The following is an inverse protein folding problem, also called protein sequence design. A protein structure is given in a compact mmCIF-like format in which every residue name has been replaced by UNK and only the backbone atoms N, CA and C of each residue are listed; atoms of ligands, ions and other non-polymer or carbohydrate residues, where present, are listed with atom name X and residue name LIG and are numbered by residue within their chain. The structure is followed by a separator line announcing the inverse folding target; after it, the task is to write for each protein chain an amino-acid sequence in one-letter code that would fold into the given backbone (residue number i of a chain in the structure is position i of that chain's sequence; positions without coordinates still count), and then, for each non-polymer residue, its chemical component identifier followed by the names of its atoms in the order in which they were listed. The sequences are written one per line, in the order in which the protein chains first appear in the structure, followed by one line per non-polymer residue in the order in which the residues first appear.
data_IF_481673376428
#
_entry.id   IF_481673376428
#
_cell.length_a   1.000
_cell.length_b   1.000
_cell.length_c   1.000
_cell.angle_alpha   90.00
_cell.angle_beta   90.00
_cell.angle_gamma   90.00
#
_symmetry.space_group_name_H-M   'P 1'
#
loop_
_entity.id
_entity.type
_entity.pdbx_description
1 polymer ?
#
# COMPACT_ATOMS: atom_id res chain seq x y z
N UNK A 1 0.16 5.49 -21.48
CA UNK A 1 2.00 5.84 -20.25
C UNK A 1 1.80 4.84 -19.11
N UNK A 2 0.80 5.32 -18.68
CA UNK A 2 0.09 4.95 -16.90
C UNK A 2 0.34 3.48 -16.94
N UNK A 3 -0.51 3.10 -17.84
CA UNK A 3 -0.69 1.61 -17.73
C UNK A 3 1.00 0.98 -18.09
N UNK A 4 1.51 1.04 -18.57
CA UNK A 4 2.48 0.79 -18.52
C UNK A 4 3.67 1.16 -17.58
N UNK A 5 3.56 1.85 -16.84
CA UNK A 5 4.54 2.61 -15.82
C UNK A 5 4.02 1.44 -14.95
N UNK A 6 3.11 1.86 -14.59
CA UNK A 6 1.90 0.81 -13.39
C UNK A 6 2.43 -0.69 -13.48
N UNK A 7 2.32 -1.75 -14.51
CA UNK A 7 2.71 -2.52 -15.00
C UNK A 7 4.27 -3.45 -14.99
N UNK A 8 4.94 -2.43 -15.81
CA UNK A 8 6.82 -2.54 -15.23
C UNK A 8 6.59 -2.27 -13.68
N UNK A 9 6.23 -1.23 -13.18
CA UNK A 9 6.84 -0.90 -11.26
C UNK A 9 6.22 -1.99 -10.60
N UNK A 10 5.11 -2.56 -10.40
CA UNK A 10 4.07 -3.77 -10.22
C UNK A 10 4.99 -5.23 -10.80
N UNK A 11 5.85 -5.73 -11.83
CA UNK A 11 6.19 -6.41 -11.98
C UNK A 11 7.71 -6.45 -11.18
N UNK A 12 8.37 -5.11 -11.41
CA UNK A 12 9.42 -5.58 -10.19
C UNK A 12 9.51 -5.79 -8.53
N UNK A 13 8.62 -4.87 -8.65
CA UNK A 13 8.09 -4.62 -7.00
C UNK A 13 8.44 -5.62 -6.68
N UNK A 14 7.12 -6.62 -7.50
CA UNK A 14 6.70 -8.01 -6.95
C UNK A 14 7.50 -9.01 -6.92
N UNK A 15 8.95 -9.38 -7.81
CA UNK A 15 9.87 -9.69 -8.17
C UNK A 15 11.10 -9.60 -6.79
N UNK A 16 11.09 -8.31 -6.16
CA UNK A 16 12.25 -7.73 -5.17
C UNK A 16 11.21 -8.63 -3.91
N UNK A 17 10.43 -7.70 -3.72
CA UNK A 17 9.28 -8.28 -2.33
C UNK A 17 9.00 -9.94 -2.94
N UNK A 18 9.19 -11.07 -3.47
CA UNK A 18 9.61 -12.46 -3.02
C UNK A 18 10.74 -12.11 -2.23
N UNK A 19 11.77 -11.81 -3.13
CA UNK A 19 12.66 -12.36 -2.16
C UNK A 19 13.10 -11.86 -0.39
N UNK A 20 12.65 -10.19 -0.67
CA UNK A 20 12.83 -10.00 0.85
C UNK A 20 11.20 -9.97 1.86
N UNK A 21 10.64 -10.32 1.33
CA UNK A 21 9.43 -10.88 1.96
C UNK A 21 7.74 -9.69 2.59
N UNK A 22 8.86 -8.76 2.43
CA UNK A 22 7.86 -7.18 2.75
C UNK A 22 8.30 -5.75 1.68
N UNK A 23 7.42 -4.96 1.83
CA UNK A 23 7.76 -3.82 1.01
C UNK A 23 6.48 -3.49 -0.14
N UNK A 24 6.22 -4.65 -0.35
CA UNK A 24 5.30 -4.41 -1.48
C UNK A 24 4.23 -2.75 -1.10
N UNK A 25 3.58 -2.89 -0.55
CA UNK A 25 3.10 -2.28 -0.59
C UNK A 25 3.47 -0.66 0.30
N UNK A 26 4.36 -0.49 0.63
CA UNK A 26 5.37 0.39 0.74
C UNK A 26 5.94 1.20 -0.35
N UNK A 27 6.13 -0.06 -1.14
CA UNK A 27 6.37 0.75 -2.83
C UNK A 27 5.19 1.37 -3.56
N UNK A 28 4.27 0.89 -3.82
CA UNK A 28 3.39 0.69 -4.45
C UNK A 28 2.17 1.28 -4.48
N UNK A 29 1.91 1.87 -2.80
CA UNK A 29 0.88 2.38 -2.54
C UNK A 29 1.31 4.56 -2.65
N UNK A 30 2.50 4.51 -2.58
CA UNK A 30 2.83 5.83 -3.32
C UNK A 30 2.67 6.33 -4.91
N UNK A 31 3.47 4.81 -5.05
CA UNK A 31 2.82 4.93 -6.92
C UNK A 31 1.69 4.96 -7.42
N UNK A 32 1.11 4.57 -6.41
CA UNK A 32 -0.63 4.42 -7.12
C UNK A 32 -1.16 5.93 -6.94
N UNK A 33 -0.61 6.37 -5.60
CA UNK A 33 -1.21 7.34 -5.37
C UNK A 33 -0.99 8.37 -6.26
N UNK A 34 -0.05 8.52 -6.87
CA UNK A 34 0.27 9.73 -8.14
C UNK A 34 -0.74 9.47 -9.36
N UNK A 35 -1.42 8.56 -9.75
CA UNK A 35 -2.30 7.83 -10.23
C UNK A 35 -3.85 8.11 -10.13
N UNK A 36 -4.06 7.83 -8.49
CA UNK A 36 -5.38 7.93 -8.50
C UNK A 36 -5.54 8.50 -6.73
N UNK A 37 -6.72 8.42 -6.37
CA UNK A 37 -7.22 8.81 -4.92
C UNK A 37 -6.51 7.70 -3.92
N UNK A 38 -6.47 8.71 -2.67
CA UNK A 38 -6.24 7.23 -2.05
C UNK A 38 -6.39 6.29 -1.29
N UNK A 39 -8.01 5.96 -1.54
CA UNK A 39 -8.81 4.85 -1.11
C UNK A 39 -8.50 3.90 -2.46
N UNK A 40 -8.77 4.49 -3.33
CA UNK A 40 -7.95 3.21 -4.63
C UNK A 40 -6.68 2.81 -4.29
N UNK A 41 -5.85 3.84 -4.83
CA UNK A 41 -4.58 3.10 -4.23
C UNK A 41 -4.18 2.38 -3.27
N UNK A 42 -4.86 2.87 -1.98
CA UNK A 42 -4.50 1.64 -1.75
C UNK A 42 -5.39 0.06 -1.85
N UNK A 43 -6.99 0.04 -2.22
CA UNK A 43 -6.88 -0.52 -2.01
C UNK A 43 -6.50 -1.73 -3.84
N UNK A 44 -6.53 -0.87 -4.51
CA UNK A 44 -5.32 -1.60 -5.98
C UNK A 44 -4.03 -2.18 -5.50
N UNK A 45 -3.48 -1.41 -4.57
CA UNK A 45 -2.39 -2.01 -4.01
C UNK A 45 -2.71 -3.31 -3.53
N UNK A 46 -3.55 -3.26 -2.38
CA UNK A 46 -4.05 -4.56 -1.30
C UNK A 46 -4.85 -5.96 -2.65
N UNK A 47 -5.11 -5.38 -3.64
CA UNK A 47 -5.13 -6.43 -4.52
C UNK A 47 -4.08 -7.14 -5.29
N UNK A 48 -3.23 -6.08 -5.44
CA UNK A 48 -1.52 -6.68 -6.16
C UNK A 48 -0.81 -7.37 -5.14
N UNK A 49 -1.12 -7.08 -4.17
CA UNK A 49 -0.14 -7.53 -2.75
C UNK A 49 -0.86 -8.98 -2.52
N UNK A 50 -2.12 -8.83 -2.15
CA UNK A 50 -2.72 -10.73 -2.16
C UNK A 50 -2.31 -11.09 -3.25
N UNK A 51 -2.77 -11.02 -4.43
CA UNK A 51 -2.41 -12.17 -5.76
C UNK A 51 -1.02 -12.24 -5.28
N UNK A 52 -0.07 -11.62 -5.32
CA UNK A 52 1.23 -11.89 -5.07
C UNK A 52 1.42 -12.75 -4.07
N UNK A 53 0.73 -12.56 -2.86
CA UNK A 53 1.11 -13.63 -1.56
C UNK A 53 0.30 -14.96 -1.96
N UNK A 54 -0.99 -14.73 -2.63
CA UNK A 54 -1.49 -15.93 -2.96
C UNK A 54 -0.31 -17.35 -3.38
N UNK A 55 0.43 -16.37 -4.65
CA UNK A 55 1.47 -16.89 -5.40
C UNK A 55 2.38 -17.58 -4.53
N UNK A 56 3.24 -16.56 -3.73
CA UNK A 56 4.18 -16.65 -2.69
C UNK A 56 3.81 -18.46 -1.90
N UNK A 57 2.40 -18.10 -1.53
CA UNK A 57 1.88 -19.08 -0.41
C UNK A 57 1.74 -20.67 -1.65
N UNK A 58 1.21 -20.62 -3.09
CA UNK A 58 1.40 -21.96 -3.82
C UNK A 58 2.63 -22.75 -3.85
N UNK A 59 4.02 -21.46 -4.18
CA UNK A 59 5.02 -21.99 -4.16
C UNK A 59 6.16 -22.27 -2.85
N UNK A 60 5.64 -21.80 -2.06
CA UNK A 60 6.36 -21.99 -0.78
C UNK A 60 5.94 -22.26 0.94
N UNK A 61 4.38 -21.98 0.30
CA UNK A 61 3.74 -22.35 1.53
C UNK A 61 4.10 -23.27 2.66
N UNK A 62 4.52 -24.44 2.23
CA UNK A 62 4.67 -25.69 2.90
C UNK A 62 6.06 -25.07 3.84
N UNK A 63 6.64 -24.07 3.47
CA UNK A 63 8.17 -23.73 4.77
C UNK A 63 7.40 -22.62 5.88
N UNK A 64 6.21 -22.39 5.54
CA UNK A 64 5.96 -20.92 6.26
C UNK A 64 5.77 -21.96 7.96
N UNK A 65 6.73 -20.87 8.74
CA UNK A 65 6.89 -20.45 10.36
C UNK A 65 5.24 -20.75 11.02
N UNK A 66 5.05 -21.88 11.35
CA UNK A 66 2.96 -21.40 11.82
C UNK A 66 3.34 -20.51 13.42
N UNK A 67 4.07 -20.65 13.91
CA UNK A 67 4.32 -19.64 14.65
C UNK A 67 4.38 -18.49 14.79
N UNK A 68 4.87 -17.57 13.65
CA UNK A 68 5.38 -16.30 13.10
C UNK A 68 4.02 -16.40 12.40
N UNK A 69 3.12 -16.93 11.54
CA UNK A 69 2.00 -16.71 10.83
C UNK A 69 0.91 -16.64 11.78
N UNK A 70 0.68 -17.12 13.10
CA UNK A 70 -0.37 -17.04 14.33
C UNK A 70 0.16 -15.82 14.71
N UNK A 71 1.32 -15.56 15.11
CA UNK A 71 1.98 -14.19 15.81
C UNK A 71 1.99 -12.83 15.08
N UNK A 72 1.89 -13.30 14.27
CA UNK A 72 2.08 -11.80 12.82
C UNK A 72 1.04 -11.55 12.29
N UNK A 73 1.11 -12.88 11.20
CA UNK A 73 0.01 -13.17 10.30
C UNK A 73 -1.18 -12.53 10.80
N UNK A 74 -2.15 -13.25 11.98
CA UNK A 74 -3.51 -13.20 12.37
C UNK A 74 -3.75 -11.67 12.51
N UNK A 75 -2.71 -11.39 13.38
CA UNK A 75 -2.43 -9.45 13.85
C UNK A 75 -2.66 -8.73 12.71
N UNK A 76 -1.98 -8.98 11.75
CA UNK A 76 -1.94 -7.87 10.68
C UNK A 76 -3.16 -8.12 9.73
N UNK A 77 -3.89 -9.25 10.03
CA UNK A 77 -5.04 -9.11 8.94
C UNK A 77 -6.30 -8.58 9.78
N UNK A 78 -6.35 -8.77 10.70
CA UNK A 78 -7.36 -7.61 11.43
C UNK A 78 -6.72 -6.51 11.45
N UNK A 79 -5.50 -5.91 12.12
CA UNK A 79 -5.18 -4.56 11.81
C UNK A 79 -5.61 -3.76 10.23
N UNK A 80 -5.47 -4.84 9.25
CA UNK A 80 -5.36 -4.79 8.10
C UNK A 80 -7.52 -4.03 7.93
N UNK A 81 -8.17 -4.85 8.40
CA UNK A 81 -9.09 -4.62 8.29
C UNK A 81 -9.80 -3.37 8.78
N UNK A 82 -9.28 -3.37 10.45
CA UNK A 82 -9.29 -2.19 11.13
C UNK A 82 -8.75 -1.03 10.38
N UNK A 83 -7.54 -0.77 9.74
CA UNK A 83 -7.04 0.13 8.79
C UNK A 83 -8.05 1.21 7.71
N UNK A 84 -8.86 -0.39 7.20
CA UNK A 84 -9.12 -0.22 5.87
C UNK A 84 -10.91 0.44 6.30
N UNK A 85 -11.59 -0.14 7.57
CA UNK A 85 -12.42 0.83 8.04
C UNK A 85 -12.11 2.19 8.42
N UNK A 86 -11.07 2.38 8.65
CA UNK A 86 -10.87 3.70 9.30
C UNK A 86 -10.61 4.63 7.33
N UNK A 87 -9.90 4.00 7.12
CA UNK A 87 -9.63 4.95 5.73
C UNK A 87 -10.37 5.06 5.01
N UNK A 88 -11.83 4.28 4.84
CA UNK A 88 -13.16 4.70 4.15
C UNK A 88 -13.99 5.58 5.04
N UNK A 89 -14.15 5.42 6.03
CA UNK A 89 -14.91 6.38 6.90
C UNK A 89 -14.00 7.67 7.13
N UNK A 90 -13.25 8.29 7.14
CA UNK A 90 -12.28 9.54 6.95
C UNK A 90 -12.64 10.26 5.97
N UNK A 91 -13.69 11.57 6.40
CA UNK A 91 -13.78 12.64 5.09
C UNK A 91 -12.68 12.85 4.48
N UNK A 92 -12.71 12.96 2.92
CA UNK A 92 -11.33 12.98 2.22
C UNK A 92 -11.28 14.50 1.56
N UNK A 93 -12.41 15.33 2.08
CA UNK A 93 -12.80 16.42 1.77
C UNK A 93 -12.16 17.64 2.79
N UNK A 94 -11.28 17.20 4.01
CA UNK A 94 -11.03 17.48 4.67
C UNK A 94 -9.41 17.85 4.42
N UNK A 95 -8.95 18.92 4.18
CA UNK A 95 -8.00 19.76 3.33
C UNK A 95 -7.18 20.03 4.85
N UNK A 96 -5.93 19.81 5.05
CA UNK A 96 -5.01 19.50 5.94
C UNK A 96 -4.32 21.17 5.66
N UNK A 97 -3.60 21.07 4.65
CA UNK A 97 -2.99 22.62 3.90
C UNK A 97 -3.50 22.38 2.64
N UNK A 98 -2.64 23.38 1.45
CA UNK A 98 -2.55 23.41 0.28
C UNK A 98 -1.29 24.27 0.23
N UNK A 99 -0.49 24.38 -1.09
CA UNK A 99 0.85 24.43 -1.71
C UNK A 99 0.83 24.54 -3.12
N UNK A 100 1.25 25.72 -3.76
CA UNK A 100 1.68 26.39 -5.13
C UNK A 100 2.99 25.58 -5.22
N UNK A 101 3.06 24.55 -6.06
CA UNK A 101 4.22 23.85 -6.61
C UNK A 101 4.64 23.77 -8.01
N UNK A 102 5.49 24.30 -8.97
CA UNK A 102 5.40 24.63 -10.13
C UNK A 102 4.50 25.22 -11.06
N UNK A 103 3.94 26.06 -10.23
CA UNK A 103 2.19 26.77 -10.64
C UNK A 103 1.52 25.70 -10.26
N UNK A 104 1.41 24.39 -9.84
CA UNK A 104 0.20 23.95 -9.86
C UNK A 104 -0.29 23.91 -8.11
N UNK A 105 -1.13 24.10 -8.49
CA UNK A 105 -2.21 24.21 -7.01
C UNK A 105 -2.45 23.00 -6.47
N UNK A 106 -1.95 22.52 -5.41
CA UNK A 106 -1.88 21.04 -4.87
C UNK A 106 -2.75 21.34 -3.45
N UNK A 107 -3.33 20.47 -2.84
CA UNK A 107 -4.10 20.07 -2.02
C UNK A 107 -4.09 18.81 -1.24
N UNK A 108 -3.56 18.97 0.40
CA UNK A 108 -3.07 17.62 1.50
C UNK A 108 -4.52 17.34 1.52
N UNK A 109 -5.29 16.46 1.82
CA UNK A 109 -6.44 16.30 2.67
C UNK A 109 -5.98 15.04 3.71
N UNK A 110 -6.65 15.53 4.57
CA UNK A 110 -6.31 14.52 6.05
C UNK A 110 -5.79 12.82 5.60
N UNK A 111 -6.84 12.51 5.07
CA UNK A 111 -6.27 11.16 4.25
C UNK A 111 -4.77 11.20 3.64
N UNK A 112 -4.25 11.86 2.87
CA UNK A 112 -3.26 11.68 2.10
C UNK A 112 -2.04 11.93 3.31
N UNK A 113 -2.20 13.21 4.21
CA UNK A 113 -1.26 13.73 4.88
C UNK A 113 -1.32 12.15 6.02
N UNK A 114 -2.30 11.46 6.08
CA UNK A 114 -1.89 10.17 7.36
C UNK A 114 -1.38 8.81 7.03
N UNK A 115 -1.91 8.65 5.63
CA UNK A 115 -1.05 7.65 4.70
C UNK A 115 -0.05 7.97 4.42
N UNK A 116 0.67 9.50 4.45
CA UNK A 116 2.01 9.30 3.93
C UNK A 116 2.89 9.55 5.13
N UNK A 117 2.79 9.80 6.93
CA UNK A 117 3.67 9.47 7.57
C UNK A 117 3.04 8.17 8.03
N UNK A 118 2.63 7.31 7.22
CA UNK A 118 2.30 5.87 7.74
C UNK A 118 3.74 5.04 6.80
N UNK A 119 3.41 6.14 5.44
CA UNK A 119 4.71 5.21 4.64
C UNK A 119 6.02 5.56 4.92
N UNK A 120 6.17 6.80 5.50
CA UNK A 120 7.34 7.56 5.76
C UNK A 120 7.94 6.57 6.97
N UNK A 121 7.04 6.49 8.23
CA UNK A 121 7.04 5.26 9.53
C UNK A 121 7.38 4.13 9.16
N UNK A 122 7.41 3.96 7.95
CA UNK A 122 7.47 2.28 7.53
C UNK A 122 8.71 1.87 6.59
N UNK A 123 9.13 3.15 6.10
CA UNK A 123 10.21 3.21 5.13
C UNK A 123 11.53 3.68 5.76
N UNK A 124 11.65 4.21 7.76
CA UNK A 124 12.95 3.97 8.46
C UNK A 124 12.91 3.17 8.93
#
# INVERSE_FOLDING_TARGET
MEILIISIVTFFAAILTFFSGFGLGTILTPLMMVFFPVEVAVAFTGVIHFSNNIFKLFLVGNYVNKEVFIKFGIPAIIAAFIGSFILFNINSNIVVYSYNLLGNFKEVSLIKFIVSLLLIFFAL
#
